data_IF_788284850642
#
_entry.id   IF_788284850642
#
_cell.length_a   1.000
_cell.length_b   1.000
_cell.length_c   1.000
_cell.angle_alpha   90.00
_cell.angle_beta   90.00
_cell.angle_gamma   90.00
#
_symmetry.space_group_name_H-M   'P 1'
#
loop_
_entity.id
_entity.type
_entity.pdbx_description
1 polymer ?
#
# COMPACT_ATOMS: atom_id res chain seq x y z
N UNK A 1 -28.63 -33.26 -22.67
CA UNK A 1 -29.59 -34.04 -21.42
C UNK A 1 -28.00 -33.82 -20.81
N UNK A 2 -28.61 -33.79 -19.13
CA UNK A 2 -27.65 -34.15 -17.75
C UNK A 2 -27.99 -35.19 -17.29
N UNK A 3 -27.33 -36.70 -17.42
CA UNK A 3 -27.52 -37.82 -16.72
C UNK A 3 -27.34 -37.32 -15.50
N UNK A 4 -28.50 -37.89 -14.87
CA UNK A 4 -28.42 -37.47 -13.24
C UNK A 4 -28.25 -38.87 -12.32
N UNK A 5 -26.55 -39.61 -12.12
CA UNK A 5 -26.32 -40.61 -11.68
C UNK A 5 -26.76 -40.27 -10.14
N UNK A 6 -26.91 -41.40 -9.12
CA UNK A 6 -27.74 -41.06 -7.90
C UNK A 6 -26.38 -40.52 -7.01
N UNK A 7 -25.46 -39.65 -6.99
CA UNK A 7 -24.73 -38.72 -6.39
C UNK A 7 -24.20 -37.55 -6.72
N UNK A 8 -25.30 -36.77 -7.57
CA UNK A 8 -24.63 -35.56 -7.79
C UNK A 8 -25.35 -34.69 -6.71
N UNK A 9 -24.29 -33.76 -6.86
CA UNK A 9 -24.68 -32.63 -5.58
C UNK A 9 -25.19 -31.26 -6.45
N UNK A 10 -25.60 -30.52 -5.60
CA UNK A 10 -26.08 -29.30 -6.18
C UNK A 10 -24.22 -28.65 -6.55
N UNK A 11 -23.44 -28.87 -5.46
CA UNK A 11 -22.21 -28.10 -6.43
C UNK A 11 -21.81 -28.64 -7.69
N UNK A 12 -21.97 -29.51 -7.97
CA UNK A 12 -21.76 -30.20 -9.11
C UNK A 12 -22.47 -29.64 -10.59
N UNK A 13 -23.80 -29.13 -10.53
CA UNK A 13 -24.79 -28.45 -11.55
C UNK A 13 -24.02 -26.93 -11.15
N UNK A 14 -23.61 -26.51 -10.00
CA UNK A 14 -23.49 -24.86 -10.11
C UNK A 14 -21.91 -24.56 -10.64
N UNK A 15 -21.44 -26.01 -10.74
CA UNK A 15 -19.76 -25.76 -11.52
C UNK A 15 -20.16 -26.28 -13.13
N UNK A 16 -20.88 -27.47 -13.46
CA UNK A 16 -21.82 -27.31 -14.70
C UNK A 16 -22.52 -26.49 -15.44
N UNK A 17 -23.28 -25.54 -14.37
CA UNK A 17 -23.64 -24.12 -14.76
C UNK A 17 -22.83 -22.86 -15.25
N UNK A 18 -21.42 -22.87 -14.63
CA UNK A 18 -20.87 -21.94 -14.79
C UNK A 18 -19.68 -21.44 -15.90
N UNK A 19 -19.67 -22.66 -16.53
CA UNK A 19 -18.86 -22.89 -17.86
C UNK A 19 -20.23 -22.57 -18.80
N UNK A 20 -21.33 -22.32 -18.76
CA UNK A 20 -22.73 -22.26 -19.78
C UNK A 20 -22.93 -20.74 -19.50
N UNK A 21 -23.19 -20.13 -17.86
CA UNK A 21 -23.54 -18.83 -17.56
C UNK A 21 -22.31 -17.86 -17.79
N UNK A 22 -20.74 -18.42 -17.49
CA UNK A 22 -20.09 -17.60 -16.56
C UNK A 22 -19.76 -17.07 -15.42
N UNK A 23 -20.74 -17.63 -14.63
CA UNK A 23 -21.12 -17.03 -13.44
C UNK A 23 -20.20 -17.97 -12.38
N UNK A 24 -19.43 -17.22 -11.22
CA UNK A 24 -18.64 -18.69 -10.64
C UNK A 24 -20.02 -19.64 -9.46
N UNK A 25 -19.42 -20.45 -9.24
CA UNK A 25 -20.35 -21.61 -8.35
C UNK A 25 -21.24 -20.49 -7.34
N UNK A 26 -19.92 -19.72 -6.79
CA UNK A 26 -20.66 -18.88 -5.10
C UNK A 26 -21.00 -17.62 -5.44
N UNK A 27 -21.61 -17.03 -6.78
CA UNK A 27 -22.28 -16.32 -7.25
C UNK A 27 -23.55 -17.08 -8.08
N UNK A 28 -23.76 -18.43 -7.88
CA UNK A 28 -25.17 -18.93 -7.97
C UNK A 28 -25.50 -19.58 -6.97
N UNK A 29 -26.84 -18.96 -6.87
CA UNK A 29 -27.93 -19.80 -5.87
C UNK A 29 -29.19 -20.36 -6.81
N UNK A 30 -29.16 -21.71 -6.52
CA UNK A 30 -29.90 -22.61 -7.18
C UNK A 30 -30.72 -23.22 -6.33
N UNK A 31 -32.25 -23.16 -6.99
CA UNK A 31 -33.64 -22.72 -6.41
C UNK A 31 -34.69 -24.20 -6.94
N UNK A 32 -34.80 -25.31 -5.69
CA UNK A 32 -35.96 -26.19 -6.64
C UNK A 32 -37.34 -26.02 -5.95
N UNK A 33 -38.62 -25.53 -6.30
CA UNK A 33 -39.29 -25.97 -5.37
C UNK A 33 -39.73 -24.88 -4.92
N UNK A 34 -38.80 -23.79 -4.61
CA UNK A 34 -38.95 -22.74 -3.98
C UNK A 34 -37.76 -22.53 -3.15
N UNK A 35 -37.01 -23.35 -2.66
CA UNK A 35 -36.16 -23.68 -1.67
C UNK A 35 -34.51 -23.85 -2.08
N UNK A 36 -34.17 -23.04 -1.69
CA UNK A 36 -32.85 -22.82 -2.10
C UNK A 36 -32.09 -24.20 -2.15
N UNK A 37 -31.09 -24.14 -2.37
CA UNK A 37 -30.21 -26.15 -1.95
C UNK A 37 -28.72 -25.42 -2.04
N UNK A 38 -27.92 -25.86 -1.14
CA UNK A 38 -27.00 -25.67 -0.87
C UNK A 38 -25.83 -26.64 -1.45
N UNK A 39 -24.66 -26.63 -1.78
CA UNK A 39 -23.75 -27.17 -2.54
C UNK A 39 -23.44 -28.46 -2.40
N UNK A 40 -23.42 -28.95 -0.79
CA UNK A 40 -23.32 -30.49 -0.33
C UNK A 40 -24.72 -31.29 0.03
N UNK A 41 -25.54 -30.76 -0.85
CA UNK A 41 -27.35 -31.25 -1.14
C UNK A 41 -27.19 -32.13 -1.92
N UNK A 42 -27.69 -33.89 -1.84
CA UNK A 42 -27.97 -34.87 -2.81
C UNK A 42 -28.99 -34.26 -3.69
N UNK A 43 -29.07 -33.89 -5.16
CA UNK A 43 -30.44 -33.91 -5.75
C UNK A 43 -31.48 -34.68 -5.41
N UNK A 44 -31.10 -36.02 -5.73
CA UNK A 44 -31.90 -36.59 -5.43
C UNK A 44 -32.95 -36.62 -4.22
N UNK A 45 -32.08 -36.30 -3.03
CA UNK A 45 -32.69 -36.16 -1.97
C UNK A 45 -33.46 -34.85 -1.58
N UNK A 46 -33.04 -34.08 -2.31
CA UNK A 46 -34.22 -33.23 -2.64
C UNK A 46 -35.18 -33.40 -3.73
N UNK A 47 -35.78 -34.33 -4.54
CA UNK A 47 -36.60 -34.61 -4.93
C UNK A 47 -36.28 -34.29 -6.31
N UNK A 48 -35.00 -33.97 -6.89
CA UNK A 48 -35.09 -33.53 -8.20
C UNK A 48 -34.79 -35.00 -9.33
N UNK A 49 -35.28 -34.91 -10.10
CA UNK A 49 -35.09 -36.07 -11.06
C UNK A 49 -35.39 -35.43 -12.72
N UNK A 50 -35.28 -36.74 -13.56
CA UNK A 50 -34.75 -36.21 -14.62
C UNK A 50 -35.98 -35.17 -15.05
N UNK A 51 -35.84 -34.30 -16.52
CA UNK A 51 -36.38 -33.16 -16.60
C UNK A 51 -37.28 -32.55 -15.51
N UNK A 52 -36.69 -32.36 -14.13
CA UNK A 52 -37.53 -31.45 -13.54
C UNK A 52 -36.37 -29.78 -13.45
N UNK A 53 -37.45 -28.67 -13.49
CA UNK A 53 -36.74 -27.63 -13.44
C UNK A 53 -36.03 -27.01 -12.47
N UNK A 54 -34.78 -26.42 -12.37
CA UNK A 54 -34.11 -25.27 -11.40
C UNK A 54 -34.09 -24.04 -11.56
N UNK A 55 -34.13 -23.31 -11.00
CA UNK A 55 -34.00 -21.61 -11.02
C UNK A 55 -33.12 -21.27 -10.41
N UNK A 56 -32.09 -20.77 -11.42
CA UNK A 56 -30.66 -20.03 -11.07
C UNK A 56 -31.36 -18.87 -11.02
N UNK A 57 -30.48 -18.39 -9.96
CA UNK A 57 -30.45 -16.69 -9.48
C UNK A 57 -29.06 -16.31 -9.41
N UNK A 58 -28.84 -15.26 -9.34
CA UNK A 58 -27.45 -14.59 -9.18
C UNK A 58 -27.86 -13.95 -8.04
N UNK A 59 -26.17 -14.78 -7.07
CA UNK A 59 -26.33 -14.46 -5.77
C UNK A 59 -25.68 -12.46 -6.02
N UNK A 60 -26.36 -11.31 -5.73
CA UNK A 60 -26.19 -10.11 -5.73
C UNK A 60 -25.08 -9.68 -4.63
N UNK A 61 -25.22 -10.62 -3.52
CA UNK A 61 -24.26 -10.64 -2.23
C UNK A 61 -22.94 -10.54 -2.84
N UNK A 62 -22.46 -11.74 -3.48
CA UNK A 62 -20.97 -12.20 -3.77
C UNK A 62 -20.72 -11.22 -4.72
N UNK A 63 -21.27 -10.83 -5.72
CA UNK A 63 -21.02 -9.78 -6.43
C UNK A 63 -20.18 -8.51 -5.65
N UNK A 64 -21.19 -7.87 -4.81
CA UNK A 64 -20.70 -6.60 -4.07
C UNK A 64 -19.41 -6.98 -2.98
N UNK A 65 -19.57 -8.29 -2.72
CA UNK A 65 -18.43 -8.66 -1.79
C UNK A 65 -16.74 -8.37 -2.71
N UNK A 66 -16.74 -9.20 -3.64
CA UNK A 66 -15.41 -9.19 -4.57
C UNK A 66 -15.39 -7.74 -5.06
N UNK A 67 -16.50 -7.14 -5.24
CA UNK A 67 -16.44 -5.32 -5.81
C UNK A 67 -15.53 -4.61 -4.22
N UNK A 68 -16.03 -4.90 -3.60
CA UNK A 68 -15.79 -4.55 -2.00
C UNK A 68 -13.96 -4.90 -2.07
N UNK A 69 -14.03 -5.95 -2.01
CA UNK A 69 -12.52 -6.49 -2.05
C UNK A 69 -11.25 -5.83 -2.89
N UNK A 70 -12.03 -6.03 -4.20
CA UNK A 70 -11.14 -5.16 -5.41
C UNK A 70 -10.82 -3.60 -5.14
N UNK A 71 -11.86 -2.84 -4.58
CA UNK A 71 -11.88 -1.91 -3.89
C UNK A 71 -10.99 -0.97 -3.05
N UNK A 72 -10.76 -1.96 -2.42
CA UNK A 72 -9.58 -2.11 -0.97
C UNK A 72 -8.32 -2.43 -1.18
N UNK A 73 -8.23 -3.19 -2.16
CA UNK A 73 -7.09 -3.35 -2.75
C UNK A 73 -6.47 -2.83 -3.84
N UNK A 74 -7.26 -1.71 -4.21
CA UNK A 74 -7.09 -0.59 -5.41
C UNK A 74 -6.82 0.29 -4.16
N UNK A 75 -7.01 1.01 -3.29
CA UNK A 75 -6.93 1.68 -2.32
C UNK A 75 -5.45 1.37 -1.79
N UNK A 76 -5.30 0.76 -1.46
CA UNK A 76 -3.90 0.02 -0.63
C UNK A 76 -2.79 0.64 -1.48
N UNK A 77 -3.25 -0.45 -3.11
CA UNK A 77 -2.15 0.12 -4.00
C UNK A 77 -1.99 2.03 -4.41
N UNK A 78 -3.11 2.24 -4.41
CA UNK A 78 -2.98 3.45 -4.76
C UNK A 78 -2.28 4.73 -3.03
N UNK A 79 -2.30 3.90 -2.27
CA UNK A 79 -1.40 4.40 -0.84
C UNK A 79 0.10 4.38 -1.01
N UNK A 80 0.03 3.29 -1.87
CA UNK A 80 1.76 3.27 -1.85
C UNK A 80 2.01 3.65 -2.91
N UNK A 81 1.07 3.77 -4.07
CA UNK A 81 2.37 4.67 -5.07
C UNK A 81 2.47 5.95 -4.81
N UNK A 82 1.28 6.48 -3.73
CA UNK A 82 1.26 8.03 -3.33
C UNK A 82 2.64 8.25 -2.73
N UNK A 83 2.97 7.23 -1.72
CA UNK A 83 4.07 7.21 -0.60
C UNK A 83 5.51 7.15 -1.49
N UNK A 84 5.09 6.66 -3.05
CA UNK A 84 6.62 6.12 -3.39
C UNK A 84 7.06 7.44 -4.13
N UNK A 85 5.94 7.97 -4.35
CA UNK A 85 5.94 9.35 -5.63
C UNK A 85 6.46 10.76 -4.26
N UNK A 86 5.92 10.47 -3.23
CA UNK A 86 7.06 11.56 -2.25
C UNK A 86 8.27 10.88 -1.48
N UNK A 87 8.38 9.85 -1.43
CA UNK A 87 9.81 9.15 -2.02
C UNK A 87 10.71 9.67 -2.40
N UNK A 88 10.11 9.38 -3.49
CA UNK A 88 11.12 9.95 -4.94
C UNK A 88 11.28 11.48 -4.60
N UNK A 89 10.32 12.57 -4.67
CA UNK A 89 10.64 13.77 -4.24
C UNK A 89 11.67 14.33 -2.69
N UNK A 90 11.55 13.09 -1.87
CA UNK A 90 12.34 13.25 -0.90
C UNK A 90 13.52 12.90 -1.16
N UNK A 91 13.83 11.92 -2.48
CA UNK A 91 15.28 11.53 -2.63
C UNK A 91 16.37 12.35 -3.50
N UNK A 92 15.86 13.34 -4.25
CA UNK A 92 15.91 14.50 -4.69
C UNK A 92 16.25 15.14 -3.83
N UNK A 93 15.73 15.79 -2.93
CA UNK A 93 15.67 16.68 -1.50
C UNK A 93 16.68 16.32 -0.97
N UNK A 94 17.09 14.79 -0.56
CA UNK A 94 18.18 14.62 -0.12
C UNK A 94 19.65 14.27 -0.34
N UNK A 95 19.04 14.63 -1.98
CA UNK A 95 20.69 14.95 -2.69
C UNK A 95 21.20 16.24 -2.57
N UNK A 96 20.30 17.13 -2.41
CA UNK A 96 20.42 18.92 -1.66
C UNK A 96 21.46 18.92 -0.56
N UNK A 97 20.53 17.75 0.59
CA UNK A 97 20.76 18.23 2.17
C UNK A 97 22.02 17.56 2.19
N UNK A 98 22.55 16.24 1.16
CA UNK A 98 24.23 15.58 0.84
C UNK A 98 24.86 17.24 0.34
N UNK A 99 24.90 17.76 -0.58
CA UNK A 99 25.54 18.37 -1.10
C UNK A 99 25.52 19.89 -0.44
N UNK A 100 24.90 20.26 0.53
CA UNK A 100 25.20 20.92 1.33
C UNK A 100 25.67 20.50 2.89
N UNK A 101 25.95 19.52 3.30
CA UNK A 101 26.67 18.91 4.17
C UNK A 101 27.71 19.15 3.86
N UNK A 102 28.62 18.81 2.47
CA UNK A 102 29.81 18.46 2.05
C UNK A 102 30.00 19.94 1.91
N UNK A 103 29.67 21.13 1.07
CA UNK A 103 30.10 22.42 1.28
C UNK A 103 30.11 23.13 2.57
N UNK A 104 29.27 22.75 3.74
CA UNK A 104 29.84 23.12 5.08
C UNK A 104 30.94 22.48 5.95
N UNK A 105 30.61 21.19 5.64
CA UNK A 105 32.10 20.46 6.18
C UNK A 105 33.54 20.94 5.13
N UNK A 106 33.11 21.28 3.89
CA UNK A 106 34.43 21.90 3.27
C UNK A 106 34.81 23.61 3.82
N UNK A 107 33.82 24.08 4.85
CA UNK A 107 34.53 24.84 5.48
C UNK A 107 33.93 26.31 4.15
N UNK A 108 32.70 26.19 3.14
CA UNK A 108 32.23 27.05 2.12
C UNK A 108 31.26 27.23 2.82
N UNK A 109 31.13 28.57 3.21
CA UNK A 109 30.03 29.65 3.63
C UNK A 109 29.02 29.40 2.46
N UNK A 110 27.72 28.72 3.05
CA UNK A 110 26.58 28.66 2.51
C UNK A 110 25.83 30.04 2.41
N UNK A 111 24.64 30.36 1.37
CA UNK A 111 23.60 30.87 1.81
C UNK A 111 22.13 30.69 2.99
N UNK A 112 22.26 31.61 3.94
CA UNK A 112 21.00 31.08 4.72
C UNK A 112 19.64 30.44 4.29
N UNK A 113 19.36 31.24 2.98
CA UNK A 113 18.17 30.69 1.91
C UNK A 113 18.33 29.28 1.33
N UNK A 114 19.27 28.74 1.17
CA UNK A 114 19.76 27.27 0.65
C UNK A 114 18.76 26.47 1.48
N UNK A 115 19.47 26.61 2.87
CA UNK A 115 18.60 25.71 4.07
C UNK A 115 17.37 26.29 3.87
N UNK A 116 17.12 26.88 3.98
CA UNK A 116 15.40 27.57 4.37
C UNK A 116 14.65 26.88 3.32
N UNK A 117 14.67 26.97 2.13
CA UNK A 117 14.11 26.41 1.15
C UNK A 117 14.66 25.12 0.86
N UNK A 118 15.30 24.34 1.15
CA UNK A 118 15.35 22.64 1.35
C UNK A 118 14.81 22.27 2.55
N UNK A 119 14.15 23.16 3.40
CA UNK A 119 13.46 22.82 4.70
C UNK A 119 12.18 22.77 3.90
N UNK A 120 11.72 24.63 3.38
CA UNK A 120 10.51 24.39 3.18
C UNK A 120 9.79 23.02 1.68
N UNK A 121 11.10 22.88 1.15
CA UNK A 121 10.48 21.72 -0.18
C UNK A 121 10.28 20.66 1.41
N UNK A 122 10.63 20.26 2.12
CA UNK A 122 10.83 18.88 2.95
C UNK A 122 9.61 18.99 3.55
N UNK A 123 9.16 20.32 4.15
CA UNK A 123 8.03 20.58 4.76
C UNK A 123 6.34 20.28 4.34
N UNK A 124 6.92 20.67 2.71
CA UNK A 124 5.86 20.49 1.58
C UNK A 124 5.65 19.00 1.11
N UNK A 125 6.57 17.38 1.50
CA UNK A 125 6.97 16.50 1.50
C UNK A 125 5.98 16.16 2.91
N UNK A 126 6.33 16.45 4.05
CA UNK A 126 5.39 16.19 5.27
C UNK A 126 3.73 16.31 5.06
N UNK A 127 3.59 17.40 4.22
CA UNK A 127 1.80 18.07 4.39
C UNK A 127 1.48 16.77 3.25
N UNK A 128 1.88 16.85 1.76
CA UNK A 128 1.68 15.52 1.24
C UNK A 128 1.40 13.95 1.99
N UNK A 129 2.17 13.62 2.53
CA UNK A 129 2.24 12.49 3.22
C UNK A 129 1.09 12.28 4.50
N UNK A 130 1.18 13.46 5.12
CA UNK A 130 -0.04 13.76 5.93
C UNK A 130 -1.63 13.64 5.54
N UNK A 131 -1.27 14.27 4.42
CA UNK A 131 -2.82 13.86 3.59
C UNK A 131 -2.99 12.43 2.35
N UNK A 132 -1.95 11.32 2.57
CA UNK A 132 -2.29 10.15 2.52
C UNK A 132 -2.39 9.23 2.77
N UNK A 133 -4.53 8.56 3.23
CA UNK A 133 -4.97 8.01 3.72
C UNK A 133 -4.65 6.37 3.40
N UNK A 134 -3.65 6.14 4.22
CA UNK A 134 -3.44 4.89 4.46
C UNK A 134 -2.96 3.80 5.93
N UNK A 135 -4.00 2.50 4.91
CA UNK A 135 -3.61 1.17 5.89
C UNK A 135 -2.44 0.24 5.73
N UNK A 136 -2.40 -0.73 6.53
CA UNK A 136 -1.61 -1.96 6.71
C UNK A 136 -0.03 -1.34 6.63
N UNK A 137 0.54 -2.29 5.43
CA UNK A 137 2.28 -1.94 4.78
C UNK A 137 2.45 -0.39 4.71
N UNK A 138 1.51 0.12 3.85
CA UNK A 138 0.95 1.82 3.01
C UNK A 138 1.28 2.51 4.29
N UNK A 139 0.58 2.93 5.10
CA UNK A 139 0.51 3.12 6.54
C UNK A 139 2.31 2.82 7.40
N UNK A 140 2.67 1.98 7.20
CA UNK A 140 4.01 1.43 7.55
C UNK A 140 4.88 2.52 6.67
N UNK A 141 4.97 2.52 5.89
CA UNK A 141 5.47 2.69 4.27
C UNK A 141 5.65 4.60 4.62
N UNK A 142 4.37 5.03 4.76
CA UNK A 142 4.16 6.16 4.96
C UNK A 142 5.00 6.73 6.46
N UNK A 143 4.82 6.61 7.38
CA UNK A 143 5.45 6.65 9.10
C UNK A 143 7.26 6.28 8.38
N UNK A 144 7.56 5.74 8.18
CA UNK A 144 8.90 5.39 7.74
C UNK A 144 9.51 7.06 6.99
N UNK A 145 8.94 7.04 5.97
CA UNK A 145 9.20 8.72 5.16
C UNK A 145 8.77 9.75 6.04
N UNK A 146 7.77 9.75 6.44
CA UNK A 146 7.81 11.12 7.58
C UNK A 146 8.68 11.03 8.77
N UNK A 147 9.76 9.93 9.37
CA UNK A 147 10.50 10.08 9.95
C UNK A 147 12.19 10.25 9.27
N UNK A 148 12.17 10.04 7.85
CA UNK A 148 13.34 10.07 7.07
C UNK A 148 13.14 11.80 6.90
N UNK A 149 11.93 12.22 6.61
CA UNK A 149 12.08 13.50 6.02
C UNK A 149 12.46 14.50 7.49
N UNK A 150 11.56 14.02 8.76
CA UNK A 150 12.40 14.86 9.71
C UNK A 150 13.95 14.78 10.28
N UNK A 151 13.92 13.43 9.97
CA UNK A 151 15.71 13.41 10.21
C UNK A 151 16.65 14.30 9.05
N UNK A 152 15.89 14.78 7.85
CA UNK A 152 16.32 15.57 7.04
C UNK A 152 16.49 17.14 7.35
N UNK A 153 15.52 17.48 8.06
CA UNK A 153 15.10 18.86 8.87
C UNK A 153 15.83 19.41 10.08
N UNK A 154 15.58 18.08 10.93
CA UNK A 154 17.31 18.24 11.85
C UNK A 154 18.53 18.00 11.74
N UNK A 155 18.71 18.02 10.35
CA UNK A 155 20.24 17.87 9.47
C UNK A 155 20.38 19.02 9.01
N UNK A 156 19.60 19.71 8.65
CA UNK A 156 19.49 20.99 7.63
C UNK A 156 19.66 21.99 9.13
N UNK A 157 18.80 22.03 9.99
CA UNK A 157 18.82 23.42 11.05
C UNK A 157 20.19 23.10 11.72
N UNK A 158 21.42 21.81 11.83
CA UNK A 158 22.29 22.17 12.52
C UNK A 158 23.21 22.16 11.47
N UNK A 159 23.19 21.86 10.47
CA UNK A 159 23.96 22.37 9.41
C UNK A 159 24.23 24.17 9.04
N UNK A 160 23.19 24.55 9.14
CA UNK A 160 22.45 26.05 9.41
C UNK A 160 23.33 26.60 10.49
N UNK A 161 23.22 25.72 11.57
CA UNK A 161 23.49 26.57 12.78
C UNK A 161 25.24 26.58 12.87
N UNK A 162 25.72 25.44 12.15
CA UNK A 162 27.28 25.00 11.87
C UNK A 162 27.89 25.96 10.85
N UNK A 163 27.30 26.65 10.32
CA UNK A 163 27.52 27.21 8.86
C UNK A 163 27.67 28.44 9.14
N UNK A 164 26.58 28.99 10.17
CA UNK A 164 26.26 30.43 11.12
C UNK A 164 27.60 31.07 12.17
N UNK A 165 27.98 29.94 12.54
CA UNK A 165 29.30 29.32 13.74
C UNK A 165 30.66 28.67 13.41
N UNK A 166 31.55 28.64 12.33
CA UNK A 166 32.41 28.05 12.01
C UNK A 166 33.65 28.05 12.76
N UNK A 167 33.39 28.36 14.59
CA UNK A 167 34.73 28.34 15.04
C UNK A 167 34.46 27.66 16.00
N UNK A 168 33.35 26.26 16.26
CA UNK A 168 33.42 25.81 17.74
C UNK A 168 33.64 23.73 17.67
N UNK A 169 34.76 23.85 16.56
CA UNK A 169 35.24 22.30 16.44
C UNK A 169 36.84 22.06 16.21
N UNK A 170 37.49 22.97 17.34
CA UNK A 170 38.68 22.69 17.63
C UNK A 170 39.37 21.96 19.04
N UNK A 171 38.87 20.34 18.75
CA UNK A 171 40.44 19.88 19.54
C UNK A 171 40.42 18.23 19.09
N UNK A 172 41.61 18.37 18.23
CA UNK A 172 42.49 17.22 18.15
C UNK A 172 43.96 17.66 17.73
N UNK A 173 44.60 18.64 18.64
CA UNK A 173 45.84 19.01 18.87
C UNK A 173 46.84 18.14 19.37
N UNK A 174 46.97 16.58 18.51
CA UNK A 174 48.42 15.98 19.35
C UNK A 174 49.36 16.59 19.34
N UNK A 175 49.92 17.21 20.23
CA UNK A 175 51.17 17.61 20.40
C UNK A 175 52.24 16.37 20.25
N UNK A 176 53.37 16.36 19.40
CA UNK A 176 54.05 15.47 19.56
C UNK A 176 55.18 15.89 19.99
N UNK A 177 55.40 15.71 21.54
CA UNK A 177 56.90 16.02 21.95
C UNK A 177 57.53 14.67 21.58
N UNK A 178 59.10 15.21 21.17
CA UNK A 178 59.81 14.51 20.57
C UNK A 178 60.61 14.87 22.06
N UNK A 179 61.50 14.12 22.52
CA UNK A 179 62.83 14.16 23.39
C UNK A 179 63.70 13.54 23.27
N UNK A 180 64.22 14.45 23.23
CA UNK A 180 66.04 14.65 22.49
C UNK A 180 66.62 13.77 23.72
#
# INVERSE_FOLDING_TARGET
>A
MFSLSGLLMTGDIKNALAQKTGLEPKEQRLMFRGKEKEDEEHLHMAGVKDRSKLLLLEDTASKVRKLEEMRKSDQITKASEAVAEVRAEVDKISERVAALEVAVDGGTKVEEKEFLVSIELLMKQLLKLDSIEAEGEAKLQRKAEVRRVQNFVEKLDNLKARNSNPHSNSSNSVSVTTKL
#
